data_IF_014134333823
#
_entry.id   IF_014134333823
#
_cell.length_a   1.000
_cell.length_b   1.000
_cell.length_c   1.000
_cell.angle_alpha   90.00
_cell.angle_beta   90.00
_cell.angle_gamma   90.00
#
_symmetry.space_group_name_H-M   'P 1'
#
loop_
_entity.id
_entity.type
_entity.pdbx_description
1 polymer ?
#
# COMPACT_ATOMS: atom_id res chain seq x y z
N UNK A 1 -5.90 32.75 25.91
CA UNK A 1 -4.70 31.89 25.08
C UNK A 1 -4.91 31.29 23.53
N UNK A 2 -4.16 32.00 22.43
CA UNK A 2 -4.26 31.58 21.56
C UNK A 2 -3.82 30.59 21.22
N UNK A 3 -4.77 28.86 21.30
CA UNK A 3 -4.13 27.91 20.74
C UNK A 3 -3.97 28.27 19.17
N UNK A 4 -2.31 27.66 19.24
CA UNK A 4 -2.45 28.17 17.82
C UNK A 4 -2.87 27.31 16.71
N UNK A 5 -3.48 27.75 15.83
CA UNK A 5 -4.47 26.66 14.63
C UNK A 5 -3.25 25.77 13.70
N UNK A 6 -2.31 26.19 14.12
CA UNK A 6 -1.10 25.05 13.59
C UNK A 6 -1.27 24.05 14.24
N UNK A 7 -1.16 23.96 15.42
CA UNK A 7 -1.19 23.01 16.45
C UNK A 7 -2.21 22.28 16.28
N UNK A 8 -3.24 22.75 16.46
CA UNK A 8 -4.58 22.20 16.50
C UNK A 8 -4.71 21.15 15.30
N UNK A 9 -4.49 21.73 14.07
CA UNK A 9 -4.30 21.01 12.78
C UNK A 9 -3.76 19.56 12.75
N UNK A 10 -2.03 19.53 13.22
CA UNK A 10 -0.99 18.85 13.76
C UNK A 10 -1.66 17.43 14.22
N UNK A 11 -2.40 18.36 15.43
CA UNK A 11 -2.98 17.35 16.54
C UNK A 11 -4.21 16.23 15.74
N UNK A 12 -5.30 17.07 15.04
CA UNK A 12 -6.40 16.31 14.43
C UNK A 12 -5.14 15.37 12.96
N UNK A 13 -4.41 15.18 12.28
CA UNK A 13 -4.01 14.71 11.81
C UNK A 13 -3.44 13.68 12.04
N UNK A 14 -2.73 13.97 13.16
CA UNK A 14 -1.88 12.92 14.09
C UNK A 14 -2.45 11.98 14.91
N UNK A 15 -3.60 12.27 14.81
CA UNK A 15 -5.00 11.18 15.38
C UNK A 15 -5.75 10.48 14.25
N UNK A 16 -5.96 11.33 12.95
CA UNK A 16 -6.14 10.62 11.75
C UNK A 16 -4.82 9.40 11.33
N UNK A 17 -3.44 9.73 11.93
CA UNK A 17 -2.57 8.72 10.97
C UNK A 17 -2.19 7.27 12.26
N UNK A 18 -2.73 7.95 13.86
CA UNK A 18 -2.91 7.20 14.88
C UNK A 18 -3.74 5.84 14.97
N UNK A 19 -5.01 6.52 14.64
CA UNK A 19 -5.70 5.33 14.22
C UNK A 19 -5.35 4.23 13.16
N UNK A 20 -5.35 4.93 12.00
CA UNK A 20 -5.03 3.93 10.74
C UNK A 20 -3.77 3.01 11.06
N UNK A 21 -2.98 3.72 12.14
CA UNK A 21 -1.49 2.73 12.78
C UNK A 21 -2.16 1.15 13.33
N UNK A 22 -3.55 1.98 14.52
CA UNK A 22 -4.24 0.82 15.30
C UNK A 22 -4.73 -0.24 14.17
N UNK A 23 -5.32 0.13 13.15
CA UNK A 23 -6.40 -0.39 12.46
C UNK A 23 -5.13 -1.79 11.61
N UNK A 24 -3.90 -1.02 10.81
CA UNK A 24 -3.01 -1.46 10.67
C UNK A 24 -2.79 -2.37 11.32
N UNK A 25 -1.82 -2.24 12.46
CA UNK A 25 -1.25 -3.40 13.40
C UNK A 25 -2.49 -4.98 13.98
N UNK A 26 -4.08 -4.38 14.20
CA UNK A 26 -5.04 -5.01 14.15
C UNK A 26 -4.94 -6.15 13.26
N UNK A 27 -5.13 -5.61 12.09
CA UNK A 27 -5.31 -6.04 11.02
C UNK A 27 -4.15 -7.61 10.51
N UNK A 28 -2.60 -7.16 10.79
CA UNK A 28 -1.57 -7.79 10.05
C UNK A 28 -1.47 -8.73 11.37
N UNK A 29 -1.65 -8.40 12.86
CA UNK A 29 -1.92 -9.08 13.83
C UNK A 29 -3.03 -10.49 13.43
N UNK A 30 -4.05 -10.31 12.92
CA UNK A 30 -5.12 -11.42 12.65
C UNK A 30 -4.71 -12.44 11.97
N UNK A 31 -3.67 -13.17 11.59
CA UNK A 31 -3.42 -14.05 11.26
C UNK A 31 -2.71 -15.17 12.15
N UNK A 32 -2.26 -14.18 13.03
CA UNK A 32 -1.33 -14.84 14.37
C UNK A 32 -2.06 -15.10 15.76
N UNK A 33 -3.14 -13.80 15.77
CA UNK A 33 -3.88 -13.42 17.05
C UNK A 33 -5.30 -14.16 17.04
N UNK A 34 -5.61 -14.77 15.73
CA UNK A 34 -7.09 -15.72 15.73
C UNK A 34 -6.87 -16.91 14.96
N UNK A 35 -7.22 -17.97 16.03
CA UNK A 35 -6.82 -19.55 15.74
C UNK A 35 -7.98 -19.55 14.47
N UNK A 36 -8.67 -19.13 14.33
CA UNK A 36 -10.00 -19.28 13.05
C UNK A 36 -9.55 -18.35 11.90
N UNK A 37 -8.60 -17.85 12.15
CA UNK A 37 -8.82 -16.73 10.65
C UNK A 37 -8.42 -17.98 9.80
N UNK A 38 -8.88 -17.97 8.24
CA UNK A 38 -9.07 -18.67 7.26
C UNK A 38 -7.61 -18.83 6.68
N UNK A 39 -7.36 -19.70 6.10
CA UNK A 39 -6.81 -20.00 5.53
C UNK A 39 -6.70 -19.83 3.67
N UNK A 40 -5.54 -18.83 3.39
CA UNK A 40 -5.08 -18.77 1.87
C UNK A 40 -5.51 -20.02 0.74
N UNK A 41 -5.31 -19.59 -0.09
CA UNK A 41 -5.33 -20.61 -1.37
C UNK A 41 -4.66 -21.41 -1.21
N UNK A 42 -4.57 -22.95 -1.09
CA UNK A 42 -3.40 -23.79 -0.88
C UNK A 42 -2.57 -23.75 -2.08
N UNK A 43 -3.02 -23.61 -3.10
CA UNK A 43 -2.86 -24.10 -4.91
C UNK A 43 -2.21 -22.81 -5.56
N UNK A 44 -1.54 -22.92 -6.54
CA UNK A 44 -0.76 -21.74 -7.43
C UNK A 44 -1.99 -21.25 -8.02
N UNK A 45 -2.88 -21.65 -8.62
CA UNK A 45 -3.97 -21.28 -9.48
C UNK A 45 -4.75 -20.36 -8.44
N UNK A 46 -5.72 -20.52 -7.40
CA UNK A 46 -6.00 -19.75 -6.53
C UNK A 46 -5.14 -18.80 -5.81
N UNK A 47 -3.77 -18.83 -5.50
CA UNK A 47 -2.96 -17.54 -4.97
C UNK A 47 -2.93 -16.60 -6.35
N UNK A 48 -2.52 -16.75 -7.61
CA UNK A 48 -2.80 -16.17 -9.01
C UNK A 48 -4.25 -15.41 -8.69
N UNK A 49 -5.47 -16.37 -8.61
CA UNK A 49 -6.62 -15.36 -8.99
C UNK A 49 -6.44 -14.43 -7.68
N UNK A 50 -6.06 -14.83 -6.70
CA UNK A 50 -6.09 -13.90 -5.27
C UNK A 50 -5.05 -12.47 -5.66
N UNK A 51 -4.46 -12.75 -5.97
CA UNK A 51 -3.46 -11.73 -6.76
C UNK A 51 -4.19 -10.68 -7.82
N UNK A 52 -4.49 -11.38 -8.55
CA UNK A 52 -5.57 -10.56 -9.77
C UNK A 52 -6.98 -9.56 -9.05
N UNK A 53 -7.13 -10.40 -8.16
CA UNK A 53 -8.33 -9.64 -7.63
C UNK A 53 -7.84 -8.84 -6.37
N UNK A 54 -6.79 -8.78 -5.60
CA UNK A 54 -6.43 -7.81 -5.22
C UNK A 54 -5.69 -6.35 -5.56
N UNK A 55 -4.90 -7.02 -6.70
CA UNK A 55 -4.30 -6.07 -7.67
C UNK A 55 -5.14 -5.23 -8.69
N UNK A 56 -6.45 -5.98 -9.04
CA UNK A 56 -7.88 -5.19 -9.73
C UNK A 56 -8.65 -4.29 -8.61
N UNK A 57 -8.53 -4.30 -7.35
CA UNK A 57 -9.19 -3.57 -6.71
C UNK A 57 -8.77 -2.47 -6.55
N UNK A 58 -7.14 -2.53 -6.41
CA UNK A 58 -6.28 -1.24 -6.33
C UNK A 58 -5.92 -0.44 -7.66
N UNK A 59 -5.96 -1.24 -9.14
CA UNK A 59 -6.37 -0.66 -9.96
C UNK A 59 -7.70 0.43 -10.27
N UNK A 60 -8.27 -0.51 -9.66
CA UNK A 60 -9.91 0.26 -9.99
C UNK A 60 -9.62 1.53 -9.20
N UNK A 61 -9.08 1.88 -8.28
CA UNK A 61 -8.92 3.37 -8.08
C UNK A 61 -8.15 4.02 -8.42
N UNK A 62 -7.42 4.14 -8.95
CA UNK A 62 -6.52 4.53 -10.15
C UNK A 62 -7.04 5.09 -11.30
N UNK A 63 -8.07 3.72 -11.64
CA UNK A 63 -8.73 4.14 -12.88
C UNK A 63 -10.42 5.34 -12.72
N UNK A 64 -10.70 5.24 -11.27
CA UNK A 64 -11.48 6.10 -11.03
C UNK A 64 -10.76 7.50 -11.16
N UNK A 65 -9.46 7.98 -10.25
CA UNK A 65 -8.79 9.10 -10.50
C UNK A 65 -8.79 9.60 -11.87
N UNK A 66 -8.10 8.59 -12.32
CA UNK A 66 -7.62 9.03 -14.22
C UNK A 66 -8.80 9.61 -14.53
N UNK A 67 -10.50 9.15 -14.52
CA UNK A 67 -11.67 9.00 -15.16
C UNK A 67 -12.00 10.68 -14.73
N UNK A 68 -12.03 10.73 -13.15
CA UNK A 68 -12.59 12.24 -12.67
C UNK A 68 -11.57 13.23 -12.98
N UNK A 69 -10.14 12.68 -12.86
CA UNK A 69 -9.55 14.27 -14.22
C UNK A 69 -9.92 14.15 -15.54
N UNK A 70 -9.79 13.37 -15.84
CA UNK A 70 -10.59 13.33 -17.80
C UNK A 70 -11.91 13.91 -18.08
N UNK A 71 -12.99 13.73 -17.17
CA UNK A 71 -14.23 14.19 -17.40
C UNK A 71 -13.76 15.50 -16.83
N UNK A 72 -13.06 16.28 -15.72
CA UNK A 72 -13.33 17.75 -15.12
C UNK A 72 -12.41 18.16 -16.93
N UNK A 73 -11.17 17.81 -17.47
CA UNK A 73 -10.54 18.51 -18.55
C UNK A 73 -11.57 18.13 -19.79
N UNK A 74 -12.11 16.97 -20.51
CA UNK A 74 -12.91 17.09 -21.32
C UNK A 74 -14.02 18.16 -21.21
N UNK A 75 -14.37 18.37 -20.24
CA UNK A 75 -15.49 19.47 -20.01
C UNK A 75 -15.78 20.91 -19.72
N UNK A 76 -14.07 21.05 -19.62
CA UNK A 76 -13.69 22.26 -18.97
C UNK A 76 -13.15 23.18 -20.34
N UNK A 77 -13.32 24.35 -20.96
CA UNK A 77 -13.07 25.08 -21.90
C UNK A 77 -10.97 25.32 -21.37
N UNK A 78 -10.97 25.22 -20.62
CA UNK A 78 -9.48 26.15 -20.22
C UNK A 78 -8.28 24.93 -19.70
N UNK A 79 -9.03 24.10 -19.55
CA UNK A 79 -8.28 22.77 -19.16
C UNK A 79 -8.40 21.56 -20.45
N UNK A 80 -9.04 22.13 -21.61
CA UNK A 80 -8.96 20.49 -22.26
C UNK A 80 -7.78 20.66 -23.26
N UNK A 81 -6.60 21.27 -23.20
CA UNK A 81 -5.33 21.23 -23.81
C UNK A 81 -4.40 20.36 -22.99
N UNK A 82 -4.87 20.28 -21.61
CA UNK A 82 -4.31 19.63 -20.36
C UNK A 82 -3.19 20.77 -20.23
N UNK A 83 -2.85 20.30 -19.26
CA UNK A 83 -1.94 21.44 -18.23
C UNK A 83 -0.89 21.83 -18.09
N UNK A 84 -0.15 22.04 -19.84
CA UNK A 84 0.56 22.71 -20.63
C UNK A 84 0.93 24.04 -20.41
N UNK A 85 -0.35 24.83 -19.68
CA UNK A 85 -0.30 26.20 -19.92
C UNK A 85 -0.61 27.54 -18.57
N UNK A 86 -0.25 28.06 -18.45
CA UNK A 86 -0.56 29.07 -16.95
C UNK A 86 -2.36 29.38 -16.85
N UNK A 87 -2.88 28.67 -17.53
CA UNK A 87 -4.55 28.52 -17.31
C UNK A 87 -5.51 27.17 -15.97
N UNK A 88 -4.12 26.39 -16.03
CA UNK A 88 -5.44 25.14 -15.17
C UNK A 88 -6.13 25.74 -14.18
N UNK A 89 -7.33 25.63 -13.73
CA UNK A 89 -8.16 25.27 -13.07
C UNK A 89 -7.76 24.91 -11.73
N UNK A 90 -8.36 25.53 -10.55
CA UNK A 90 -7.87 24.94 -9.36
C UNK A 90 -8.84 23.66 -9.04
N UNK A 91 -9.78 23.28 -9.55
CA UNK A 91 -10.07 21.97 -10.00
C UNK A 91 -9.36 20.72 -10.10
N UNK A 92 -8.97 21.53 -11.60
CA UNK A 92 -7.72 20.55 -12.47
C UNK A 92 -6.49 20.21 -11.77
N UNK A 93 -6.11 21.03 -11.01
CA UNK A 93 -5.16 20.76 -9.88
C UNK A 93 -5.06 19.80 -8.99
N UNK A 94 -6.13 19.99 -8.41
CA UNK A 94 -6.70 19.31 -7.08
C UNK A 94 -6.75 17.53 -7.53
N UNK A 95 -7.62 17.48 -8.53
CA UNK A 95 -7.78 16.29 -9.15
C UNK A 95 -6.42 15.90 -9.70
N UNK A 96 -5.64 16.24 -9.95
CA UNK A 96 -3.96 15.94 -10.65
C UNK A 96 -3.49 15.53 -9.70
N UNK A 97 -3.73 16.51 -8.06
CA UNK A 97 -2.53 15.86 -7.10
C UNK A 97 -3.12 14.90 -6.11
N UNK A 98 -4.68 14.35 -6.61
CA UNK A 98 -5.35 13.45 -5.76
C UNK A 98 -4.94 12.22 -6.69
N UNK A 99 -5.02 12.49 -8.13
CA UNK A 99 -4.41 11.60 -9.06
C UNK A 99 -3.07 10.97 -8.91
N UNK A 100 -2.32 12.36 -8.52
CA UNK A 100 -0.84 11.75 -8.52
C UNK A 100 -0.40 10.40 -7.10
N UNK A 101 -1.37 11.06 -6.13
CA UNK A 101 -1.05 10.06 -5.19
C UNK A 101 -2.14 8.82 -5.12
N UNK A 102 -2.89 8.58 -5.41
CA UNK A 102 -3.70 7.52 -6.21
C UNK A 102 -2.14 6.51 -6.96
N UNK A 103 -1.83 7.26 -7.76
CA UNK A 103 -0.78 6.57 -8.59
C UNK A 103 0.56 5.62 -7.97
N UNK A 104 0.90 6.83 -7.20
CA UNK A 104 1.96 6.36 -6.22
C UNK A 104 1.74 5.42 -5.40
N UNK A 105 0.30 5.64 -4.42
CA UNK A 105 0.23 4.12 -3.64
C UNK A 105 -0.35 2.88 -4.09
N UNK A 106 -0.96 3.32 -5.25
CA UNK A 106 -1.21 1.98 -6.22
C UNK A 106 0.10 0.91 -6.25
N UNK A 107 1.04 1.94 -7.31
CA UNK A 107 2.15 0.96 -7.63
C UNK A 107 3.05 0.68 -6.27
N UNK A 108 2.97 1.78 -5.41
CA UNK A 108 3.25 0.91 -4.28
C UNK A 108 2.48 -0.50 -3.60
N UNK A 109 1.13 -0.26 -3.89
CA UNK A 109 0.35 -1.38 -3.29
C UNK A 109 0.59 -2.68 -4.28
N UNK A 110 0.69 -2.41 -5.47
CA UNK A 110 0.43 -3.38 -6.12
C UNK A 110 2.09 -4.35 -6.27
N UNK A 111 3.18 -3.74 -6.35
CA UNK A 111 4.68 -4.25 -5.93
C UNK A 111 4.85 -4.60 -4.79
N UNK A 112 4.43 -4.05 -4.04
CA UNK A 112 4.39 -5.14 -2.59
C UNK A 112 3.24 -6.46 -2.46
N UNK A 113 2.29 -6.29 -2.69
CA UNK A 113 1.06 -7.26 -2.62
C UNK A 113 1.94 -8.99 -3.73
N UNK A 114 2.29 -7.93 -4.90
CA UNK A 114 2.72 -8.95 -6.00
C UNK A 114 3.86 -9.89 -4.92
N UNK A 115 4.84 -8.80 -4.58
CA UNK A 115 5.94 -9.31 -4.19
C UNK A 115 5.59 -10.78 -2.70
N UNK A 116 4.50 -9.91 -1.76
CA UNK A 116 3.57 -10.69 -0.74
C UNK A 116 3.39 -12.48 -0.92
N UNK A 117 2.71 -12.36 -2.64
CA UNK A 117 2.65 -13.67 -2.79
C UNK A 117 3.44 -14.62 -3.11
N UNK A 118 4.41 -14.43 -3.47
CA UNK A 118 5.98 -15.24 -4.14
C UNK A 118 6.48 -15.34 -2.85
N UNK A 119 6.72 -14.56 -1.69
CA UNK A 119 7.66 -14.22 -0.84
C UNK A 119 7.26 -14.71 0.79
N UNK A 120 5.79 -15.25 0.99
CA UNK A 120 5.60 -15.08 2.23
C UNK A 120 5.08 -16.48 2.75
N UNK A 121 4.89 -17.19 3.69
CA UNK A 121 4.14 -18.39 4.18
C UNK A 121 2.33 -18.63 3.59
N UNK A 122 1.88 -19.41 3.78
CA UNK A 122 0.67 -19.87 2.82
C UNK A 122 -0.34 -18.78 3.74
N UNK A 123 -0.15 -18.97 5.22
CA UNK A 123 -0.78 -18.74 6.20
C UNK A 123 -1.26 -17.30 6.13
N UNK A 124 -0.20 -16.59 5.61
CA UNK A 124 -0.51 -14.89 5.40
C UNK A 124 -1.00 -14.61 4.21
N UNK A 125 -1.46 -15.58 3.09
CA UNK A 125 -1.74 -15.13 2.01
C UNK A 125 -3.17 -14.13 1.76
N UNK A 126 -4.27 -14.18 3.08
CA UNK A 126 -5.09 -12.99 2.75
C UNK A 126 -4.59 -11.59 3.32
N UNK A 127 -3.21 -11.26 3.94
CA UNK A 127 -3.27 -10.18 4.59
C UNK A 127 -3.59 -9.22 3.00
N UNK A 128 -3.17 -9.10 2.18
CA UNK A 128 -2.93 -8.27 1.21
C UNK A 128 -4.86 -7.86 0.89
N UNK A 129 -5.05 -9.11 0.64
CA UNK A 129 -6.92 -8.67 0.27
C UNK A 129 -7.85 -7.79 1.40
N UNK A 130 -6.96 -7.95 2.83
CA UNK A 130 -7.25 -7.10 3.66
C UNK A 130 -6.93 -5.90 3.90
N UNK A 131 -5.62 -5.65 3.78
CA UNK A 131 -5.16 -3.89 3.26
C UNK A 131 -5.58 -3.76 1.86
N UNK A 132 -5.98 -4.13 1.18
CA UNK A 132 -6.67 -3.82 -0.27
C UNK A 132 -7.95 -2.96 -0.15
N UNK A 133 -9.20 -4.25 0.88
CA UNK A 133 -10.02 -3.33 1.35
C UNK A 133 -9.87 -2.23 2.16
N UNK A 134 -9.08 -2.06 3.08
CA UNK A 134 -8.68 -0.41 4.30
C UNK A 134 -8.07 0.33 2.84
N UNK A 135 -7.01 0.27 2.28
CA UNK A 135 -6.48 0.91 1.18
C UNK A 135 -8.30 1.54 -0.14
N UNK A 136 -9.03 0.51 0.01
CA UNK A 136 -10.36 0.88 -0.76
C UNK A 136 -11.09 1.97 -0.10
N UNK A 137 -11.05 1.50 1.16
CA UNK A 137 -11.69 2.29 2.30
C UNK A 137 -11.03 3.63 2.29
N UNK A 138 -9.94 3.53 2.63
CA UNK A 138 -8.98 4.88 2.56
C UNK A 138 -9.29 5.64 1.55
N UNK A 139 -9.37 5.30 0.48
CA UNK A 139 -9.87 6.07 -0.99
C UNK A 139 -10.95 6.46 -0.46
N UNK A 140 -11.93 6.16 -0.63
CA UNK A 140 -13.35 6.74 -0.28
C UNK A 140 -13.47 7.84 0.57
N UNK A 141 -12.58 7.77 1.84
CA UNK A 141 -12.23 8.80 2.84
C UNK A 141 -11.48 9.52 2.46
N UNK A 142 -10.50 9.56 1.75
CA UNK A 142 -9.87 10.38 1.33
C UNK A 142 -10.61 11.72 0.47
N UNK A 143 -11.33 10.91 -0.86
CA UNK A 143 -11.61 11.65 -2.10
C UNK A 143 -12.71 12.76 -1.05
N UNK A 144 -13.74 11.97 0.18
CA UNK A 144 -14.53 12.45 0.79
C UNK A 144 -13.94 13.82 1.90
N UNK A 145 -12.76 13.25 2.11
CA UNK A 145 -12.50 14.83 3.13
C UNK A 145 -11.48 15.75 2.32
N UNK A 146 -10.74 15.27 1.06
CA UNK A 146 -10.24 16.22 0.55
C UNK A 146 -10.19 17.92 0.39
N UNK A 147 -11.12 17.83 0.31
CA UNK A 147 -11.60 19.39 0.45
C UNK A 147 -11.96 20.36 1.58
N UNK A 148 -12.30 19.25 2.29
CA UNK A 148 -12.23 19.71 3.71
C UNK A 148 -10.91 19.98 4.33
N UNK A 149 -9.70 20.08 4.06
CA UNK A 149 -8.43 19.88 4.42
C UNK A 149 -7.94 19.12 4.99
N UNK A 150 -6.55 19.52 5.59
CA UNK A 150 -5.34 17.99 5.95
C UNK A 150 -6.20 17.18 7.06
N UNK A 151 -6.44 17.90 7.57
CA UNK A 151 -7.27 17.05 9.22
C UNK A 151 -8.54 15.76 8.23
N UNK A 152 -8.75 16.43 7.52
CA UNK A 152 -10.24 15.16 7.25
C UNK A 152 -9.97 14.25 6.13
N UNK A 153 -8.74 14.20 5.97
CA UNK A 153 -8.04 13.80 4.92
C UNK A 153 -6.88 12.73 5.22
N UNK A 154 -6.57 12.72 6.09
CA UNK A 154 -5.59 12.71 7.16
C UNK A 154 -5.89 10.94 7.10
N UNK A 155 -6.97 10.26 7.70
CA UNK A 155 -7.63 9.10 8.14
C UNK A 155 -7.50 8.25 6.81
N UNK A 156 -7.69 8.75 5.49
CA UNK A 156 -7.93 7.99 4.50
C UNK A 156 -7.13 7.98 3.50
N UNK A 157 -5.89 8.74 3.81
CA UNK A 157 -4.34 9.00 3.31
C UNK A 157 -3.88 7.40 4.04
N UNK A 158 -3.86 8.10 5.39
CA UNK A 158 -3.11 6.80 6.50
C UNK A 158 -3.50 5.47 6.04
N UNK A 159 -4.46 5.12 5.89
CA UNK A 159 -5.16 3.53 5.74
C UNK A 159 -5.02 3.00 4.21
N UNK A 160 -4.70 3.79 3.26
CA UNK A 160 -3.91 3.35 1.85
C UNK A 160 -2.89 3.64 1.91
N UNK A 161 -1.86 4.03 3.14
CA UNK A 161 -0.46 4.09 3.20
C UNK A 161 -0.05 3.10 4.16
N UNK A 162 -0.27 2.95 5.58
CA UNK A 162 0.34 2.26 6.91
C UNK A 162 0.23 0.64 6.44
N UNK A 163 -1.23 0.40 5.65
CA UNK A 163 -1.18 -1.51 5.74
C UNK A 163 -0.11 -1.36 4.84
N UNK A 164 -0.03 -0.96 3.68
CA UNK A 164 1.09 -1.01 2.40
C UNK A 164 2.44 -1.30 3.09
N UNK A 165 3.05 -0.30 4.35
CA UNK A 165 4.30 -0.19 4.53
C UNK A 165 4.35 -1.07 5.88
N UNK A 166 3.39 -1.92 6.34
CA UNK A 166 3.30 -2.40 7.44
C UNK A 166 3.31 -4.17 6.47
N UNK A 167 3.30 -4.40 5.75
CA UNK A 167 3.38 -5.27 4.84
C UNK A 167 4.77 -5.74 4.23
N UNK A 168 5.28 -3.72 3.29
CA UNK A 168 6.67 -3.97 3.19
C UNK A 168 7.71 -4.02 4.05
N UNK A 169 7.58 -3.66 5.20
CA UNK A 169 8.55 -3.75 6.37
C UNK A 169 8.18 -5.43 6.75
N UNK A 170 7.14 -5.98 6.32
CA UNK A 170 7.18 -7.66 6.99
C UNK A 170 7.84 -8.44 5.96
N UNK A 171 7.65 -8.08 4.75
CA UNK A 171 8.08 -8.39 3.69
C UNK A 171 9.73 -8.69 3.34
N UNK A 172 10.29 -7.41 3.79
CA UNK A 172 11.76 -7.18 3.90
C UNK A 172 12.51 -8.27 5.11
N UNK A 173 11.67 -7.97 6.53
CA UNK A 173 12.14 -9.52 7.09
C UNK A 173 12.15 -11.10 6.84
N UNK A 174 10.86 -11.66 5.87
CA UNK A 174 10.50 -12.42 5.01
C UNK A 174 12.38 -12.95 3.84
N UNK A 175 12.36 -11.85 3.74
CA UNK A 175 13.12 -12.02 2.49
C UNK A 175 14.53 -12.01 3.08
N UNK A 176 14.90 -11.23 3.83
CA UNK A 176 16.29 -11.62 5.20
C UNK A 176 16.35 -12.99 5.85
N UNK A 177 15.16 -12.79 6.08
CA UNK A 177 15.36 -14.75 6.62
C UNK A 177 15.59 -15.42 5.77
N UNK A 178 15.06 -15.59 4.42
CA UNK A 178 15.39 -16.17 3.32
C UNK A 178 16.77 -16.19 3.18
N UNK A 179 17.34 -15.69 2.74
CA UNK A 179 18.36 -15.07 2.25
C UNK A 179 19.92 -15.68 2.98
N UNK A 180 19.77 -15.39 4.27
CA UNK A 180 20.33 -16.02 5.33
C UNK A 180 20.16 -17.53 5.49
N UNK A 181 18.89 -18.11 5.48
CA UNK A 181 18.66 -19.40 5.16
C UNK A 181 19.17 -20.29 4.43
N UNK A 182 19.35 -19.42 2.90
CA UNK A 182 20.05 -20.03 1.72
C UNK A 182 21.35 -19.90 1.57
N UNK A 183 22.19 -19.20 2.24
CA UNK A 183 23.45 -18.87 2.52
C UNK A 183 23.92 -19.40 3.42
N UNK A 184 23.29 -20.32 4.60
CA UNK A 184 23.91 -20.93 5.38
C UNK A 184 23.52 -22.51 5.09
N UNK A 185 22.47 -22.67 3.80
CA UNK A 185 22.79 -23.86 3.11
C UNK A 185 23.30 -24.31 2.08
N UNK A 186 24.24 -23.41 1.51
CA UNK A 186 25.06 -23.41 0.81
C UNK A 186 26.64 -24.40 1.20
N UNK A 187 26.88 -25.55 1.09
CA UNK A 187 28.09 -25.85 1.98
C UNK A 187 29.12 -25.31 1.10
N UNK A 188 29.67 -24.79 1.98
CA UNK A 188 30.95 -24.21 1.83
C UNK A 188 32.18 -24.83 1.24
N UNK A 189 32.06 -26.30 1.63
CA UNK A 189 33.05 -27.52 1.41
C UNK A 189 32.92 -28.27 -0.12
N UNK A 190 31.60 -27.94 -0.83
CA UNK A 190 31.71 -28.42 -1.91
C UNK A 190 31.58 -27.09 -2.88
N UNK A 191 31.39 -25.95 -2.70
CA UNK A 191 30.95 -24.82 -3.52
C UNK A 191 32.66 -24.36 -3.62
N UNK A 192 33.67 -23.92 -2.27
CA UNK A 192 35.09 -23.68 -2.77
C UNK A 192 35.99 -24.66 -2.75
N UNK A 193 35.66 -26.13 -3.16
CA UNK A 193 36.60 -27.09 -3.23
C UNK A 193 37.97 -27.25 -2.14
N UNK A 194 37.16 -26.52 -0.89
CA UNK A 194 38.65 -26.42 0.23
C UNK A 194 38.20 -27.87 0.77
N UNK A 195 39.30 -28.82 0.39
CA UNK A 195 39.49 -30.15 1.14
C UNK A 195 40.13 -29.94 2.31
N UNK A 196 39.59 -30.81 3.50
CA UNK A 196 39.91 -31.16 4.43
C UNK A 196 41.43 -30.95 4.81
N UNK A 197 42.29 -31.83 3.74
CA UNK A 197 43.36 -32.26 4.07
C UNK A 197 44.28 -30.84 3.57
N UNK A 198 43.56 -29.55 3.13
CA UNK A 198 44.56 -28.20 3.35
C UNK A 198 44.76 -27.37 4.35
N UNK A 199 44.44 -28.08 5.44
CA UNK A 199 43.80 -26.92 6.86
C UNK A 199 44.88 -27.82 7.85
N UNK A 200 45.81 -29.11 7.54
CA UNK A 200 46.32 -29.90 8.25
C UNK A 200 47.80 -28.80 8.43
#
# INVERSE_FOLDING_TARGET
MKVDLTTQKQVGVATGMAIAVAVTAATLALPFVWPGFPAGPDDQAGTMRLWAYVTTGVAFWLLVSVARLAKHRFFTPEDIDGAAGPSETAKARMLQSMLQNTLEQSVLAIAVYGAWFALTPAETRLLPLLCMALFSLGRILFFLGYERGAVARSLGFALTFYPTVGLFILLLGFSTARLIGAAHAIPLQTTFGLDPAMLG
#
